data_IF_913433874221
#
_entry.id   IF_913433874221
#
_cell.length_a   1.000
_cell.length_b   1.000
_cell.length_c   1.000
_cell.angle_alpha   90.00
_cell.angle_beta   90.00
_cell.angle_gamma   90.00
#
_symmetry.space_group_name_H-M   'P 1'
#
loop_
_entity.id
_entity.type
_entity.pdbx_description
1 polymer ?
#
# COMPACT_ATOMS: atom_id res chain seq x y z
N UNK A 1 -15.12 -13.71 -14.31
CA UNK A 1 -14.81 -14.56 -13.12
C UNK A 1 -15.50 -13.58 -11.73
N UNK A 2 -15.85 -14.22 -10.71
CA UNK A 2 -16.90 -13.89 -9.97
C UNK A 2 -15.52 -13.01 -8.81
N UNK A 3 -16.06 -11.66 -8.09
CA UNK A 3 -15.30 -10.83 -7.43
C UNK A 3 -15.07 -11.86 -6.59
N UNK A 4 -15.57 -12.69 -5.62
CA UNK A 4 -15.20 -13.78 -4.39
C UNK A 4 -13.74 -14.45 -4.75
N UNK A 5 -13.93 -14.74 -6.30
CA UNK A 5 -12.34 -15.84 -6.82
C UNK A 5 -11.78 -14.94 -7.03
N UNK A 6 -11.66 -13.90 -6.62
CA UNK A 6 -10.12 -13.12 -6.60
C UNK A 6 -8.81 -13.05 -6.05
N UNK A 7 -7.95 -13.12 -6.31
CA UNK A 7 -6.63 -12.54 -5.77
C UNK A 7 -6.19 -11.09 -5.86
N UNK A 8 -5.13 -10.57 -5.10
CA UNK A 8 -4.55 -9.51 -5.86
C UNK A 8 -4.19 -9.41 -7.15
N UNK A 9 -3.17 -10.29 -7.19
CA UNK A 9 -2.80 -10.64 -8.91
C UNK A 9 -3.77 -11.16 -10.02
N UNK A 10 -5.36 -10.99 -9.71
CA UNK A 10 -6.21 -11.06 -10.76
C UNK A 10 -6.97 -9.78 -11.12
N UNK A 11 -6.53 -8.48 -10.40
CA UNK A 11 -6.99 -7.47 -10.10
C UNK A 11 -6.63 -6.61 -11.60
N UNK A 12 -7.40 -5.94 -12.29
CA UNK A 12 -6.95 -5.19 -13.78
C UNK A 12 -5.65 -3.93 -13.00
N UNK A 13 -4.81 -3.55 -13.74
CA UNK A 13 -3.73 -2.56 -13.58
C UNK A 13 -4.50 -1.30 -12.56
N UNK A 14 -5.71 -0.74 -13.65
CA UNK A 14 -6.78 0.63 -12.71
C UNK A 14 -6.65 0.24 -11.44
N UNK A 15 -7.29 -1.41 -10.84
CA UNK A 15 -7.55 -0.94 -9.49
C UNK A 15 -5.79 -1.57 -8.32
N UNK A 16 -4.85 -2.12 -9.14
CA UNK A 16 -4.05 -2.11 -8.70
C UNK A 16 -3.05 -1.04 -7.91
N UNK A 17 -3.63 0.19 -9.45
CA UNK A 17 -2.66 1.67 -9.24
C UNK A 17 -3.46 2.30 -7.98
N UNK A 18 -4.82 2.24 -7.79
CA UNK A 18 -5.65 2.99 -6.83
C UNK A 18 -5.07 2.18 -5.63
N UNK A 19 -5.14 1.00 -5.53
CA UNK A 19 -4.41 0.40 -3.95
C UNK A 19 -3.27 1.07 -3.75
N UNK A 20 -1.93 1.37 -5.08
CA UNK A 20 -0.95 1.60 -4.86
C UNK A 20 -0.91 2.93 -4.16
N UNK A 21 -1.56 3.91 -4.84
CA UNK A 21 -2.42 5.25 -4.53
C UNK A 21 -2.21 5.42 -3.31
N UNK A 22 -3.47 4.54 -2.89
CA UNK A 22 -3.82 4.71 -1.22
C UNK A 22 -2.58 4.41 -0.25
N UNK A 23 -1.97 3.32 -0.71
CA UNK A 23 -0.16 2.81 0.25
C UNK A 23 0.40 4.35 0.24
N UNK A 24 1.29 4.96 -1.12
CA UNK A 24 1.46 5.73 -1.06
C UNK A 24 0.98 6.89 0.01
N UNK A 25 -0.31 7.25 -0.28
CA UNK A 25 -0.32 8.11 0.81
C UNK A 25 -0.79 7.95 1.92
N UNK A 26 -0.69 6.73 2.43
CA UNK A 26 -0.88 6.52 3.95
C UNK A 26 0.73 6.81 4.26
N UNK A 27 1.56 6.14 3.74
CA UNK A 27 3.20 6.60 3.84
C UNK A 27 3.56 7.51 4.26
N UNK A 28 2.87 8.53 3.07
CA UNK A 28 3.42 10.12 3.31
C UNK A 28 3.05 11.11 4.08
N UNK A 29 1.84 10.22 5.10
CA UNK A 29 1.25 11.44 5.84
C UNK A 29 1.73 10.73 7.01
N UNK A 30 2.10 9.68 6.66
CA UNK A 30 2.94 9.04 8.39
C UNK A 30 4.29 9.64 8.23
N UNK A 31 5.25 9.83 7.00
CA UNK A 31 6.27 10.81 7.19
C UNK A 31 6.52 12.01 7.36
N UNK A 32 5.25 12.76 6.87
CA UNK A 32 4.99 13.92 7.19
C UNK A 32 4.44 14.54 8.70
N UNK A 33 3.86 13.55 9.78
CA UNK A 33 4.16 13.70 10.89
C UNK A 33 5.03 13.30 11.54
N UNK A 34 5.55 12.21 11.14
CA UNK A 34 6.85 11.61 12.14
C UNK A 34 8.31 11.62 11.42
N UNK A 35 8.46 12.47 10.16
CA UNK A 35 9.81 12.94 9.55
C UNK A 35 10.47 11.34 9.46
N UNK A 36 10.40 10.04 9.53
CA UNK A 36 10.57 9.09 9.29
C UNK A 36 9.60 8.11 8.52
N UNK A 37 10.55 6.94 8.04
CA UNK A 37 9.45 5.78 7.54
C UNK A 37 9.00 5.10 8.98
N UNK A 38 7.93 4.17 8.38
CA UNK A 38 7.17 3.41 9.56
C UNK A 38 7.43 2.23 9.64
N UNK A 39 8.31 1.48 11.17
CA UNK A 39 8.53 0.71 11.49
C UNK A 39 7.88 -0.32 11.07
N UNK A 40 8.32 -1.74 11.72
CA UNK A 40 7.52 -2.97 10.84
C UNK A 40 5.86 -3.22 11.58
N UNK A 41 6.13 -2.82 12.99
CA UNK A 41 4.76 -2.51 14.06
C UNK A 41 3.82 -1.42 12.91
N UNK A 42 3.79 -0.59 13.10
CA UNK A 42 3.64 0.48 12.41
C UNK A 42 3.02 0.18 10.70
N UNK A 43 4.38 -0.14 9.95
CA UNK A 43 3.62 -0.80 8.43
C UNK A 43 2.87 -2.17 8.70
N UNK A 44 2.93 -2.72 9.76
CA UNK A 44 1.66 -4.03 9.72
C UNK A 44 0.57 -3.15 10.36
N UNK A 45 0.14 -1.82 10.80
CA UNK A 45 -1.14 -1.45 11.35
C UNK A 45 -1.50 -0.67 9.50
N UNK A 46 -0.69 0.24 8.69
CA UNK A 46 -1.24 0.48 7.56
C UNK A 46 -1.21 -0.60 6.31
N UNK A 47 -0.81 -1.66 6.96
CA UNK A 47 -0.99 -2.89 6.10
C UNK A 47 -2.44 -3.47 6.26
N UNK A 48 -2.91 -3.43 7.46
CA UNK A 48 -4.23 -3.90 7.89
C UNK A 48 -5.83 -2.76 7.56
N UNK A 49 -4.73 -1.89 7.65
CA UNK A 49 -6.15 -0.82 6.90
C UNK A 49 -6.27 -1.14 5.52
N UNK A 50 -5.17 -0.55 5.06
CA UNK A 50 -5.46 -1.17 3.32
C UNK A 50 -6.33 -2.63 2.99
N UNK A 51 -5.51 -3.15 3.64
CA UNK A 51 -6.02 -4.79 3.64
C UNK A 51 -7.38 -5.15 3.31
N UNK A 52 -8.17 -4.17 4.21
CA UNK A 52 -9.78 -4.26 3.98
C UNK A 52 -10.63 -3.68 3.00
N UNK A 53 -9.42 -2.75 2.24
CA UNK A 53 -9.76 -2.36 1.04
C UNK A 53 -9.89 -3.48 0.17
N UNK A 54 -8.28 -4.16 -0.19
CA UNK A 54 -8.10 -5.22 -1.16
C UNK A 54 -8.92 -6.35 -0.48
N UNK A 55 -9.21 -6.73 0.28
CA UNK A 55 -10.30 -8.05 0.78
C UNK A 55 -12.12 -7.43 0.15
N UNK A 56 -12.33 -6.45 0.17
CA UNK A 56 -13.09 -5.86 -0.71
C UNK A 56 -13.55 -6.65 -1.84
N UNK A 57 -12.43 -6.44 -2.52
CA UNK A 57 -12.47 -6.41 -4.31
C UNK A 57 -11.72 -8.09 -4.93
N UNK A 58 -11.12 -8.14 -3.80
CA UNK A 58 -10.11 -9.46 -4.04
C UNK A 58 -10.55 -10.24 -2.70
N UNK A 59 -11.20 -11.26 -1.78
CA UNK A 59 -11.17 -11.65 -0.83
C UNK A 59 -10.15 -13.06 -0.95
N UNK A 60 -9.89 -13.49 -1.96
CA UNK A 60 -8.71 -14.72 -1.72
C UNK A 60 -7.15 -14.21 -1.85
N UNK A 61 -7.00 -12.92 -1.79
CA UNK A 61 -5.58 -12.57 -1.39
C UNK A 61 -5.02 -12.67 0.03
N UNK A 62 -4.34 -13.24 0.53
CA UNK A 62 -3.83 -13.18 1.80
C UNK A 62 -3.26 -12.64 2.72
N UNK A 63 -3.21 -12.34 4.11
CA UNK A 63 -3.08 -10.65 4.15
C UNK A 63 -1.32 -10.86 3.90
N UNK A 64 -0.45 -11.89 4.49
CA UNK A 64 1.06 -11.67 4.19
C UNK A 64 1.62 -11.91 2.59
N UNK A 65 0.88 -12.16 1.56
CA UNK A 65 1.12 -12.18 0.28
C UNK A 65 1.11 -10.37 0.25
N UNK A 66 -0.07 -9.77 0.52
CA UNK A 66 -0.49 -8.05 0.47
C UNK A 66 1.01 -7.77 1.23
N UNK A 67 1.13 -7.86 1.97
CA UNK A 67 2.36 -7.21 3.02
C UNK A 67 3.69 -7.01 2.58
N UNK A 68 4.34 -8.53 1.54
CA UNK A 68 5.12 -8.58 1.00
C UNK A 68 4.91 -7.87 -0.33
N UNK A 69 4.06 -7.41 -1.02
CA UNK A 69 3.66 -6.30 -2.41
C UNK A 69 3.99 -5.20 -1.60
N UNK A 70 3.73 -4.79 -0.24
CA UNK A 70 3.92 -3.57 -0.12
C UNK A 70 5.38 -3.58 0.63
N UNK A 71 5.78 -4.35 1.25
CA UNK A 71 7.85 -4.37 1.42
C UNK A 71 8.39 -4.53 0.26
N UNK A 72 8.23 -4.65 -1.07
CA UNK A 72 8.80 -4.70 -2.37
C UNK A 72 8.48 -3.17 -2.42
N UNK A 73 7.69 -2.44 -2.68
CA UNK A 73 7.81 -1.25 -3.28
C UNK A 73 7.83 -0.41 -2.14
N UNK A 74 8.37 -0.60 -0.91
CA UNK A 74 8.38 0.46 0.41
C UNK A 74 9.56 1.18 -0.56
N UNK A 75 10.85 0.80 -0.84
CA UNK A 75 12.00 1.66 -1.34
C UNK A 75 11.57 2.48 -2.26
N UNK A 76 10.50 2.46 -3.09
CA UNK A 76 10.37 3.12 -3.86
C UNK A 76 9.00 4.45 -3.76
N UNK A 77 8.12 3.93 -2.68
CA UNK A 77 7.64 4.72 -1.67
C UNK A 77 8.66 5.58 -0.68
N UNK A 78 9.59 5.52 -0.20
CA UNK A 78 10.83 6.30 0.40
C UNK A 78 10.70 7.48 -0.79
N UNK A 79 11.74 6.88 -1.46
CA UNK A 79 12.14 7.81 -2.80
C UNK A 79 11.25 8.84 -3.51
N UNK A 80 9.99 8.38 -3.78
CA UNK A 80 8.82 9.31 -4.11
C UNK A 80 8.64 10.64 -3.15
N UNK A 81 8.67 10.54 -1.86
CA UNK A 81 7.81 11.03 -0.61
C UNK A 81 9.17 12.32 -0.53
N UNK A 82 10.10 11.70 -0.38
CA UNK A 82 11.72 12.16 -0.20
C UNK A 82 11.56 13.32 -1.72
N UNK A 83 11.36 13.43 -3.42
CA UNK A 83 11.14 13.82 -3.76
C UNK A 83 10.21 14.97 -4.25
N UNK A 84 9.01 14.41 -3.59
CA UNK A 84 7.88 15.57 -3.78
C UNK A 84 7.87 16.24 -2.55
N UNK A 85 8.24 15.60 -1.51
CA UNK A 85 8.77 17.25 -0.76
C UNK A 85 9.85 17.74 -0.97
N UNK A 86 11.12 17.46 -1.93
CA UNK A 86 11.71 18.52 -2.31
C UNK A 86 10.87 19.54 -3.44
N UNK A 87 9.81 19.23 -3.67
CA UNK A 87 9.37 19.40 -4.73
C UNK A 87 8.05 20.48 -4.40
N UNK A 88 8.05 20.62 -3.22
CA UNK A 88 6.84 21.51 -2.38
C UNK A 88 5.73 21.23 -2.17
N UNK A 89 5.18 19.76 -2.06
CA UNK A 89 4.29 19.20 -1.19
C UNK A 89 4.04 19.86 -0.10
#
# INVERSE_FOLDING_TARGET
MRRADRSYKDLKQKQKSAIADKTYGMYLKFYLVNQRMPTDTEKDSICRTLFTAVYAIAPRTEYEEFCKIVDKRETGYKERILRDIQNGI
#
